data_IF_382666259592
#
_entry.id   IF_382666259592
#
_cell.length_a   1.000
_cell.length_b   1.000
_cell.length_c   1.000
_cell.angle_alpha   90.00
_cell.angle_beta   90.00
_cell.angle_gamma   90.00
#
_symmetry.space_group_name_H-M   'P 1'
#
loop_
_entity.id
_entity.type
_entity.pdbx_description
1 polymer ?
#
# COMPACT_ATOMS: atom_id res chain seq x y z
N UNK A 1 -21.06 78.12 18.52
CA UNK A 1 -21.33 78.16 20.08
C UNK A 1 -19.88 77.20 20.47
N UNK A 2 -19.00 78.43 21.51
CA UNK A 2 -18.15 77.65 22.01
C UNK A 2 -17.81 76.02 22.18
N UNK A 3 -16.84 75.20 22.44
CA UNK A 3 -15.33 75.73 23.33
C UNK A 3 -13.97 74.30 22.66
N UNK A 4 -13.00 74.98 22.60
CA UNK A 4 -11.26 74.06 23.00
C UNK A 4 -11.59 72.53 23.49
N UNK A 5 -10.94 71.59 23.19
CA UNK A 5 -9.13 71.59 23.48
C UNK A 5 -8.46 70.73 22.65
N UNK A 6 -6.99 71.07 22.76
CA UNK A 6 -6.00 70.28 22.43
C UNK A 6 -5.71 69.51 23.55
N UNK A 7 -5.20 68.38 23.86
CA UNK A 7 -3.93 67.77 24.26
C UNK A 7 -3.28 66.71 23.94
N UNK A 8 -2.44 66.04 23.37
CA UNK A 8 -1.84 65.11 23.44
C UNK A 8 -1.47 63.49 24.64
N UNK A 9 -1.12 62.37 23.66
CA UNK A 9 -0.15 61.52 24.45
C UNK A 9 -0.92 60.20 24.74
N UNK A 10 -0.07 59.34 23.55
CA UNK A 10 0.15 57.89 23.54
C UNK A 10 0.15 57.38 24.55
N UNK A 11 -0.76 56.34 24.73
CA UNK A 11 -0.46 55.19 25.26
C UNK A 11 0.05 53.41 24.66
N UNK A 12 1.17 52.70 24.45
CA UNK A 12 0.73 51.85 23.41
C UNK A 12 0.24 50.75 24.21
N UNK A 13 -0.52 49.81 23.88
CA UNK A 13 -0.52 48.37 24.10
C UNK A 13 -0.49 47.32 23.05
N UNK A 14 -0.17 46.57 22.95
CA UNK A 14 0.02 45.23 22.10
C UNK A 14 -1.03 44.39 22.66
N UNK A 15 -1.62 43.90 21.58
CA UNK A 15 -2.68 42.05 21.32
C UNK A 15 -2.80 42.15 19.89
N UNK A 16 -3.34 41.32 19.40
CA UNK A 16 -3.00 40.25 19.23
C UNK A 16 -3.38 39.30 18.21
N UNK A 17 -2.61 38.07 17.67
CA UNK A 17 -3.05 37.27 16.95
C UNK A 17 -3.42 37.49 15.57
N UNK A 18 -3.20 37.68 14.68
CA UNK A 18 -2.76 36.93 13.34
C UNK A 18 -3.23 35.64 13.30
N UNK A 19 -4.80 35.32 13.63
CA UNK A 19 -5.07 33.96 13.02
C UNK A 19 -4.63 33.68 11.47
N UNK A 20 -3.65 33.09 11.24
CA UNK A 20 -3.29 32.40 10.11
C UNK A 20 -4.28 30.83 10.43
N UNK A 21 -5.30 30.38 9.70
CA UNK A 21 -5.94 29.32 9.56
C UNK A 21 -4.79 28.52 8.27
N UNK A 22 -4.09 27.81 9.21
CA UNK A 22 -3.42 27.12 8.40
C UNK A 22 -4.82 25.56 8.14
N UNK A 23 -4.71 25.75 6.62
CA UNK A 23 -6.28 24.77 5.78
C UNK A 23 -5.32 23.89 5.63
N UNK A 24 -5.02 22.97 6.09
CA UNK A 24 -4.07 21.61 5.75
C UNK A 24 -4.53 21.17 4.25
N UNK A 25 -3.65 21.28 3.39
CA UNK A 25 -3.79 21.00 2.06
C UNK A 25 -4.30 19.18 2.18
N UNK A 26 -5.34 19.02 0.90
CA UNK A 26 -6.10 17.85 1.19
C UNK A 26 -4.70 16.80 0.62
N UNK A 27 -4.94 15.82 1.58
CA UNK A 27 -3.42 14.59 1.50
C UNK A 27 -4.15 13.77 0.30
N UNK A 28 -3.40 14.12 -1.06
CA UNK A 28 -3.77 13.14 -2.38
C UNK A 28 -2.51 11.93 -1.49
N UNK A 29 -3.58 10.63 -1.62
CA UNK A 29 -3.26 9.50 -1.42
C UNK A 29 -2.51 8.91 -2.87
N UNK A 30 -1.40 8.41 -3.16
CA UNK A 30 -0.84 8.01 -4.15
C UNK A 30 -0.52 6.70 -3.91
N UNK A 31 -0.21 5.97 -5.25
CA UNK A 31 0.05 4.62 -5.13
C UNK A 31 1.55 4.51 -4.36
N UNK A 32 2.51 5.37 -4.41
CA UNK A 32 3.80 5.16 -3.54
C UNK A 32 3.21 5.06 -2.28
N UNK A 33 2.47 5.94 -1.80
CA UNK A 33 2.00 5.99 -0.18
C UNK A 33 1.59 4.63 0.28
N UNK A 34 0.58 4.02 -1.03
CA UNK A 34 0.32 2.56 -0.35
C UNK A 34 1.38 1.42 -0.60
N UNK A 35 2.35 2.00 -1.61
CA UNK A 35 3.27 0.76 -1.72
C UNK A 35 4.25 1.10 -0.19
N UNK A 36 4.28 1.86 0.13
CA UNK A 36 4.85 2.20 1.61
C UNK A 36 4.64 1.42 2.47
N UNK A 37 3.24 1.40 2.77
CA UNK A 37 2.29 0.74 3.69
C UNK A 37 2.95 -1.09 3.23
N UNK A 38 2.62 -1.26 2.37
CA UNK A 38 3.11 -2.66 1.79
C UNK A 38 4.48 -2.76 2.08
N UNK A 39 5.55 -1.82 1.69
CA UNK A 39 6.88 -2.20 2.43
C UNK A 39 6.57 -2.21 4.13
N UNK A 40 5.90 -1.76 5.22
CA UNK A 40 5.91 -2.03 6.39
C UNK A 40 5.51 -3.47 6.29
N UNK A 41 4.71 -3.76 5.79
CA UNK A 41 4.20 -5.45 6.05
C UNK A 41 5.22 -6.47 5.61
N UNK A 42 6.09 -6.14 4.61
CA UNK A 42 7.37 -6.77 3.79
C UNK A 42 7.90 -6.82 5.15
N UNK A 43 8.56 -5.50 5.77
CA UNK A 43 9.74 -5.20 6.58
C UNK A 43 9.29 -6.03 8.00
N UNK A 44 8.19 -6.37 8.16
CA UNK A 44 7.60 -7.05 9.63
C UNK A 44 7.96 -8.88 9.47
N UNK A 45 7.50 -8.82 8.10
CA UNK A 45 7.74 -10.40 7.74
C UNK A 45 9.22 -10.62 7.50
N UNK A 46 9.88 -9.88 7.01
CA UNK A 46 11.49 -10.04 7.77
C UNK A 46 12.20 -10.05 8.49
N UNK A 47 11.51 -9.33 9.62
CA UNK A 47 11.70 -9.64 10.97
C UNK A 47 11.77 -10.73 11.75
N UNK A 48 10.76 -11.74 10.81
CA UNK A 48 9.66 -12.64 11.51
C UNK A 48 10.27 -13.92 11.07
N UNK A 49 11.61 -13.27 9.81
CA UNK A 49 12.61 -14.67 8.81
C UNK A 49 11.92 -15.27 7.64
N UNK A 50 11.15 -14.27 7.49
CA UNK A 50 9.72 -14.81 6.37
C UNK A 50 10.69 -13.95 4.87
N UNK A 51 10.15 -14.42 3.99
CA UNK A 51 10.69 -13.65 2.72
C UNK A 51 9.29 -12.15 2.67
N UNK A 52 10.56 -11.30 2.24
CA UNK A 52 10.08 -9.96 2.85
C UNK A 52 8.99 -9.48 1.47
N UNK A 53 7.52 -9.84 1.66
CA UNK A 53 6.95 -9.49 0.91
C UNK A 53 5.89 -8.77 1.48
N UNK A 54 5.40 -7.87 1.23
CA UNK A 54 3.96 -7.58 2.33
C UNK A 54 2.79 -6.87 0.74
N UNK A 55 1.78 -6.77 1.33
CA UNK A 55 0.43 -6.51 0.25
C UNK A 55 -0.56 -5.69 1.54
N UNK A 56 -1.12 -4.64 0.63
CA UNK A 56 -2.24 -4.48 1.18
C UNK A 56 -3.35 -4.11 0.51
N UNK A 57 -4.68 -4.29 0.89
CA UNK A 57 -5.47 -4.21 0.24
C UNK A 57 -6.19 -2.71 0.42
N UNK A 58 -6.74 -1.44 -0.47
CA UNK A 58 -7.56 -0.54 -0.17
C UNK A 58 -8.68 -0.71 -1.26
N UNK A 59 -9.65 0.17 -0.60
CA UNK A 59 -11.19 0.42 -1.23
C UNK A 59 -11.09 1.92 -1.13
N UNK A 60 -12.78 2.31 -1.42
CA UNK A 60 -13.29 3.32 -1.22
C UNK A 60 -12.87 4.50 0.29
N UNK A 61 -12.98 3.96 1.11
CA UNK A 61 -13.10 4.48 2.40
C UNK A 61 -11.36 4.43 3.25
N UNK A 62 -10.30 3.56 2.40
CA UNK A 62 -9.06 3.32 2.36
C UNK A 62 -8.64 2.18 2.70
N UNK A 63 -7.86 2.04 4.03
CA UNK A 63 -7.12 0.64 4.45
C UNK A 63 -8.41 -0.29 4.92
N UNK A 64 -8.35 -1.41 4.18
CA UNK A 64 -9.26 -3.01 4.44
C UNK A 64 -8.40 -3.91 5.00
N UNK A 65 -7.13 -4.01 4.54
CA UNK A 65 -6.45 -4.73 4.98
C UNK A 65 -4.84 -4.94 4.67
N UNK A 66 -4.12 -5.58 5.86
CA UNK A 66 -2.65 -5.74 5.42
C UNK A 66 -2.04 -6.96 6.19
N UNK A 67 -0.93 -7.89 5.14
CA UNK A 67 -0.38 -8.88 5.71
C UNK A 67 1.46 -8.98 4.96
N UNK A 68 1.91 -9.11 5.74
CA UNK A 68 3.20 -9.95 4.94
C UNK A 68 3.34 -11.16 4.82
N UNK A 69 4.01 -11.93 3.84
CA UNK A 69 4.45 -12.89 4.22
C UNK A 69 4.21 -14.12 5.32
N UNK A 70 3.73 -14.66 5.40
CA UNK A 70 3.54 -15.90 6.71
C UNK A 70 3.94 -17.86 6.74
N UNK A 71 4.20 -17.90 5.61
CA UNK A 71 4.41 -19.42 5.05
C UNK A 71 5.16 -20.49 6.14
N UNK A 72 6.40 -20.18 6.73
CA UNK A 72 7.25 -20.55 7.99
C UNK A 72 6.07 -20.74 8.86
N UNK A 73 5.86 -19.57 9.49
CA UNK A 73 5.19 -19.60 10.76
C UNK A 73 3.82 -20.32 10.81
N UNK A 74 3.33 -20.12 10.08
CA UNK A 74 1.44 -20.42 9.33
C UNK A 74 1.94 -22.12 9.10
N UNK A 75 3.19 -22.84 8.65
CA UNK A 75 3.36 -24.02 8.19
C UNK A 75 2.06 -24.40 6.85
N UNK A 76 1.73 -23.04 5.86
CA UNK A 76 1.11 -23.24 5.03
C UNK A 76 1.72 -22.57 3.95
N UNK A 77 1.90 -23.63 2.74
CA UNK A 77 2.45 -22.90 1.75
C UNK A 77 1.74 -21.98 0.76
N UNK A 78 0.47 -21.72 1.07
CA UNK A 78 -0.41 -20.97 0.35
C UNK A 78 0.01 -19.12 1.28
N UNK A 79 0.56 -19.42 2.56
CA UNK A 79 0.08 -17.86 2.87
C UNK A 79 1.42 -16.91 2.69
N UNK A 80 1.13 -16.15 1.33
CA UNK A 80 1.88 -15.20 0.88
C UNK A 80 0.67 -14.08 1.33
N UNK A 81 1.23 -13.02 0.90
CA UNK A 81 1.17 -12.10 1.43
C UNK A 81 -0.28 -11.43 0.78
N UNK A 82 -0.24 -11.68 -0.42
CA UNK A 82 -1.39 -11.53 -0.90
C UNK A 82 -3.05 -11.86 -0.69
N UNK A 83 -2.07 -13.71 -0.39
CA UNK A 83 -3.55 -14.76 -0.30
C UNK A 83 -4.10 -14.27 1.34
N UNK A 84 -3.28 -13.97 2.39
CA UNK A 84 -3.13 -13.27 3.87
C UNK A 84 -4.13 -12.13 3.44
N UNK A 85 -4.18 -11.13 2.84
CA UNK A 85 -4.71 -9.80 2.88
C UNK A 85 -5.82 -9.79 2.10
N UNK A 86 -6.44 -10.60 1.39
CA UNK A 86 -7.47 -11.00 0.54
C UNK A 86 -8.37 -11.83 1.69
N UNK A 87 -7.79 -12.73 2.18
CA UNK A 87 -8.66 -13.83 3.32
C UNK A 87 -8.25 -12.55 4.66
N UNK A 88 -7.91 -11.88 5.02
CA UNK A 88 -8.73 -10.63 5.96
C UNK A 88 -9.65 -10.21 5.60
N UNK A 89 -9.49 -9.53 4.88
CA UNK A 89 -10.57 -8.39 3.89
C UNK A 89 -11.86 -8.94 3.35
N UNK A 90 -11.79 -10.35 3.24
CA UNK A 90 -13.20 -11.15 2.74
C UNK A 90 -13.66 -11.19 4.23
N UNK A 91 -13.26 -11.62 5.13
CA UNK A 91 -13.50 -12.15 6.52
C UNK A 91 -14.15 -10.81 7.40
N UNK A 92 -13.47 -9.27 7.60
CA UNK A 92 -13.77 -8.12 7.62
C UNK A 92 -15.46 -7.84 6.71
N UNK A 93 -15.33 -7.81 5.48
CA UNK A 93 -16.37 -7.41 4.72
C UNK A 93 -17.71 -8.74 4.54
N UNK A 94 -17.88 -9.38 4.86
CA UNK A 94 -18.31 -10.95 5.22
C UNK A 94 -18.60 -11.33 3.89
N UNK A 95 -17.67 -10.58 3.05
CA UNK A 95 -18.02 -11.25 1.18
C UNK A 95 -16.39 -11.75 0.29
N UNK A 96 -16.63 -12.80 0.05
CA UNK A 96 -15.49 -13.63 -0.84
C UNK A 96 -15.07 -12.50 -2.02
N UNK A 97 -16.08 -11.49 -2.80
CA UNK A 97 -15.50 -10.98 -3.92
C UNK A 97 -15.41 -9.07 -3.09
N UNK A 98 -14.57 -8.68 -4.02
CA UNK A 98 -13.67 -7.26 -3.31
C UNK A 98 -13.54 -6.43 -4.47
N UNK A 99 -15.30 -5.94 -5.04
CA UNK A 99 -15.18 -5.29 -6.44
C UNK A 99 -14.36 -3.57 -5.98
N UNK A 100 -14.32 -2.55 -6.55
CA UNK A 100 -13.41 -1.62 -6.71
C UNK A 100 -12.78 -1.38 -5.59
N UNK A 101 -11.26 -2.45 -5.22
CA UNK A 101 -10.68 -2.37 -4.58
C UNK A 101 -8.87 -2.52 -5.58
N UNK A 102 -8.45 -1.70 -5.05
CA UNK A 102 -6.80 -2.01 -5.45
C UNK A 102 -5.99 -2.76 -4.06
N UNK A 103 -5.54 -3.82 -4.68
CA UNK A 103 -4.27 -4.71 -4.25
C UNK A 103 -3.07 -3.47 -4.19
N UNK A 104 -2.07 -3.19 -3.43
CA UNK A 104 -0.38 -2.94 -3.56
C UNK A 104 0.14 -4.11 -3.33
N UNK A 105 1.24 -4.59 -3.54
CA UNK A 105 2.31 -5.57 -3.21
C UNK A 105 3.59 -5.56 -3.57
N UNK A 106 4.70 -5.44 -3.15
CA UNK A 106 6.02 -5.24 -3.06
C UNK A 106 6.75 -5.99 -4.20
N UNK A 107 6.26 -7.32 -4.16
CA UNK A 107 6.76 -8.21 -5.40
C UNK A 107 5.47 -8.54 -6.58
N UNK A 108 6.03 -8.28 -7.49
CA UNK A 108 4.96 -9.11 -8.73
C UNK A 108 4.26 -10.60 -8.11
N UNK A 109 3.08 -10.83 -8.13
CA UNK A 109 2.87 -11.64 -7.77
C UNK A 109 2.78 -13.04 -8.60
N UNK A 110 3.25 -14.54 -7.93
CA UNK A 110 3.24 -15.46 -8.33
C UNK A 110 1.59 -16.07 -9.22
N UNK A 111 1.94 -17.06 -9.74
CA UNK A 111 0.83 -17.78 -10.78
C UNK A 111 -0.67 -17.84 -9.25
N UNK A 112 -0.41 -18.11 -8.42
CA UNK A 112 -1.04 -18.84 -6.94
C UNK A 112 -2.25 -17.65 -6.42
N UNK A 113 -1.09 -16.02 -6.45
CA UNK A 113 -2.07 -15.04 -6.37
C UNK A 113 -2.39 -14.19 -6.96
N UNK A 114 -1.77 -14.43 -8.03
CA UNK A 114 -2.34 -13.74 -9.57
C UNK A 114 -4.26 -14.68 -9.52
N UNK A 115 -4.16 -15.51 -9.81
CA UNK A 115 -5.36 -16.60 -9.43
C UNK A 115 -6.01 -16.34 -8.76
N UNK A 116 -5.95 -15.94 -7.76
CA UNK A 116 -7.05 -15.09 -6.65
C UNK A 116 -7.12 -14.32 -6.32
N UNK A 117 -6.54 -12.97 -6.65
CA UNK A 117 -6.91 -12.23 -7.32
C UNK A 117 -8.06 -11.34 -8.44
N UNK A 118 -7.97 -12.44 -9.03
CA UNK A 118 -9.14 -12.63 -10.22
C UNK A 118 -10.44 -13.23 -9.56
N UNK A 119 -10.30 -14.59 -8.69
CA UNK A 119 -11.76 -14.89 -8.05
C UNK A 119 -12.16 -13.98 -6.67
N UNK A 120 -10.98 -13.07 -6.28
CA UNK A 120 -11.85 -12.40 -5.24
C UNK A 120 -12.25 -10.71 -6.48
N UNK A 121 -11.95 -11.03 -7.22
CA UNK A 121 -12.78 -9.71 -7.91
C UNK A 121 -12.00 -8.21 -7.59
N UNK A 122 -10.97 -8.44 -7.58
CA UNK A 122 -10.29 -6.97 -7.26
C UNK A 122 -10.55 -6.12 -8.39
N UNK A 123 -10.22 -4.80 -8.23
CA UNK A 123 -10.11 -4.16 -9.89
C UNK A 123 -9.23 -3.47 -10.26
N UNK A 124 -8.19 -3.23 -9.05
CA UNK A 124 -6.62 -3.46 -9.70
C UNK A 124 -5.46 -3.48 -8.91
N UNK A 125 -4.62 -3.74 -9.59
CA UNK A 125 -3.09 -4.82 -8.95
C UNK A 125 -2.18 -3.79 -9.22
N UNK A 126 -1.20 -3.50 -8.31
CA UNK A 126 -0.05 -2.35 -7.88
C UNK A 126 1.40 -2.97 -7.26
N UNK A 127 1.83 -3.37 -8.14
CA UNK A 127 3.25 -4.14 -7.75
C UNK A 127 4.43 -3.07 -8.30
N UNK A 128 5.47 -3.45 -6.96
CA UNK A 128 6.74 -2.62 -6.79
C UNK A 128 7.96 -3.43 -7.70
N UNK A 129 8.61 -4.59 -7.27
CA UNK A 129 9.82 -5.09 -8.13
C UNK A 129 9.03 -6.49 -9.39
N UNK A 130 9.66 -6.61 -9.72
CA UNK A 130 8.83 -7.71 -11.01
C UNK A 130 9.85 -8.75 -10.21
N UNK A 131 9.09 -9.88 -10.60
CA UNK A 131 10.07 -11.41 -10.27
C UNK A 131 9.98 -12.09 -11.54
N UNK A 132 11.17 -11.93 -12.30
CA UNK A 132 11.63 -12.54 -13.35
C UNK A 132 11.23 -13.70 -13.29
N UNK A 133 11.38 -14.79 -12.55
CA UNK A 133 11.59 -16.27 -11.86
C UNK A 133 9.84 -16.78 -12.28
N UNK A 134 9.48 -16.35 -11.10
CA UNK A 134 8.04 -16.96 -10.85
C UNK A 134 6.70 -15.49 -11.30
N UNK A 135 6.77 -14.49 -11.56
CA UNK A 135 6.12 -13.74 -11.64
C UNK A 135 4.70 -13.86 -12.60
N UNK A 136 3.66 -13.72 -12.65
CA UNK A 136 2.64 -14.20 -13.50
C UNK A 136 1.65 -12.81 -13.89
N UNK A 137 2.04 -11.26 -13.65
CA UNK A 137 1.45 -10.58 -14.09
C UNK A 137 1.59 -9.76 -15.40
N UNK A 138 3.40 -9.88 -15.26
CA UNK A 138 4.18 -9.68 -16.46
C UNK A 138 5.30 -10.04 -17.13
N UNK A 139 5.57 -10.87 -15.96
CA UNK A 139 7.11 -11.88 -15.83
C UNK A 139 7.29 -13.01 -16.84
N UNK A 140 6.43 -14.08 -16.27
CA UNK A 140 6.61 -15.20 -16.85
C UNK A 140 5.44 -15.49 -17.73
N UNK A 141 4.17 -14.73 -17.13
CA UNK A 141 3.17 -15.19 -17.43
C UNK A 141 2.49 -13.51 -17.58
N UNK A 142 1.18 -13.07 -18.64
CA UNK A 142 0.68 -12.21 -18.31
C UNK A 142 -1.11 -12.34 -17.90
N UNK A 143 -1.49 -13.33 -16.82
CA UNK A 143 -2.50 -13.80 -15.91
C UNK A 143 -3.22 -12.21 -15.90
N UNK A 144 -4.45 -12.20 -16.36
CA UNK A 144 -5.76 -10.84 -15.28
C UNK A 144 -5.83 -9.86 -16.58
N UNK A 145 -5.15 -9.95 -17.48
CA UNK A 145 -5.14 -9.06 -18.95
C UNK A 145 -5.42 -9.54 -20.54
N UNK A 146 -5.34 -11.09 -20.71
CA UNK A 146 -5.37 -11.51 -21.82
C UNK A 146 -6.72 -12.10 -22.45
N UNK A 147 -8.16 -11.51 -21.66
CA UNK A 147 -9.59 -11.79 -22.02
C UNK A 147 -10.27 -13.04 -21.89
N UNK A 148 -9.23 -14.06 -21.67
CA UNK A 148 -9.68 -15.65 -21.52
C UNK A 148 -10.36 -15.82 -20.00
N UNK A 149 -10.25 -14.91 -19.17
CA UNK A 149 -11.00 -15.34 -17.60
C UNK A 149 -12.06 -14.19 -17.80
N UNK A 150 -13.16 -14.70 -16.59
CA UNK A 150 -14.08 -13.71 -16.39
C UNK A 150 -14.45 -12.33 -15.85
N UNK A 151 -13.05 -12.21 -15.34
CA UNK A 151 -12.57 -11.06 -14.71
C UNK A 151 -11.18 -10.69 -14.91
N UNK A 152 -11.39 -9.19 -15.28
CA UNK A 152 -9.86 -8.59 -16.02
C UNK A 152 -9.51 -7.46 -15.07
N UNK A 153 -8.20 -7.51 -14.84
CA UNK A 153 -7.68 -6.30 -13.60
C UNK A 153 -6.54 -5.28 -14.34
N UNK A 154 -6.87 -4.04 -14.11
CA UNK A 154 -6.20 -3.26 -14.28
C UNK A 154 -4.91 -3.46 -13.26
N UNK A 155 -3.56 -3.65 -14.25
CA UNK A 155 -2.31 -4.03 -13.50
C UNK A 155 -0.97 -3.00 -13.88
N UNK A 156 -0.57 -2.39 -12.99
CA UNK A 156 0.57 -1.23 -13.10
C UNK A 156 1.58 -2.33 -11.63
N UNK A 157 2.67 -1.86 -12.42
CA UNK A 157 4.35 -2.50 -11.84
C UNK A 157 5.17 -1.40 -11.66
N UNK A 158 6.20 -1.27 -10.82
CA UNK A 158 7.52 -0.49 -10.77
C UNK A 158 7.39 0.52 -9.79
N UNK A 159 6.14 0.49 -8.71
CA UNK A 159 6.20 1.25 -8.21
C UNK A 159 6.71 0.94 -6.57
N UNK A 160 8.27 2.14 -6.86
CA UNK A 160 9.15 2.06 -5.25
C UNK A 160 9.77 0.77 -5.74
N UNK A 161 9.56 0.35 -7.10
CA UNK A 161 10.78 -1.11 -7.27
C UNK A 161 12.09 -1.32 -6.93
N UNK A 162 13.22 0.06 -6.83
CA UNK A 162 14.06 -0.25 -6.68
C UNK A 162 14.03 -0.89 -4.67
N UNK A 163 13.54 0.16 -4.16
CA UNK A 163 13.08 -0.28 -2.72
C UNK A 163 12.37 -1.17 -2.51
N UNK A 164 11.43 -1.99 -3.35
CA UNK A 164 11.19 -3.34 -3.00
C UNK A 164 11.82 -4.53 -3.42
N UNK A 165 13.10 -4.14 -4.46
CA UNK A 165 14.17 -5.53 -4.78
C UNK A 165 15.13 -5.49 -3.43
N UNK A 166 15.34 -3.71 -3.32
CA UNK A 166 16.21 -3.73 -2.19
C UNK A 166 15.89 -4.74 -0.82
N UNK A 167 14.87 -4.40 -0.48
CA UNK A 167 15.33 -5.56 0.46
C UNK A 167 14.47 -6.84 0.44
N UNK A 168 14.47 -7.63 -0.96
CA UNK A 168 14.50 -8.74 -1.41
C UNK A 168 15.80 -9.23 -0.96
N UNK A 169 16.83 -8.57 -1.77
CA UNK A 169 18.15 -8.43 -2.33
C UNK A 169 18.96 -8.95 -0.77
N UNK A 170 18.64 -7.96 0.04
CA UNK A 170 19.67 -7.61 1.17
C UNK A 170 19.38 -9.37 2.22
N UNK A 171 17.91 -9.27 2.11
CA UNK A 171 17.08 -10.48 3.25
C UNK A 171 18.28 -11.72 2.28
N UNK A 172 18.03 -12.39 1.13
CA UNK A 172 18.73 -13.60 0.63
C UNK A 172 20.09 -13.19 0.64
N UNK A 173 20.46 -12.17 0.72
CA UNK A 173 22.31 -11.75 1.08
C UNK A 173 22.69 -12.49 2.48
N UNK A 174 21.99 -11.93 3.51
CA UNK A 174 22.12 -12.26 5.18
C UNK A 174 21.99 -13.86 4.93
N UNK A 175 20.78 -14.33 4.21
CA UNK A 175 20.68 -15.92 4.27
C UNK A 175 21.64 -16.75 3.85
N UNK A 176 22.27 -15.89 2.95
CA UNK A 176 23.74 -16.80 2.03
C UNK A 176 24.73 -16.88 2.92
N UNK A 177 25.04 -15.91 3.69
CA UNK A 177 26.24 -15.44 4.41
C UNK A 177 26.14 -16.18 5.76
N UNK A 178 25.00 -16.63 6.45
CA UNK A 178 25.39 -17.79 7.36
C UNK A 178 24.73 -19.39 6.93
#
# INVERSE_FOLDING_TARGET
>A
MQTKNRSDNIVERADGTSDDINVAQPVVVTDEFWMEQALAQAMDAAKMGEVPVGAVLVGEEGLLAAAGNSPIRLNDPTAHAEILTLRKASEALKNYRLPNTTLYVTLEPCIMCMGALIQARIGRLVYGATDPKTGAAASVYTIGRDGRLNHEIEIHGGILADRCGDLLRAFFKTRRAG
#
